data_IF_177801101641
#
_entry.id   IF_177801101641
#
_cell.length_a   1.000
_cell.length_b   1.000
_cell.length_c   1.000
_cell.angle_alpha   90.00
_cell.angle_beta   90.00
_cell.angle_gamma   90.00
#
_symmetry.space_group_name_H-M   'P 1'
#
loop_
_entity.id
_entity.type
_entity.pdbx_description
1 polymer ?
#
# COMPACT_ATOMS: atom_id res chain seq x y z
N UNK A 1 -28.47 -14.07 13.07
CA UNK A 1 -27.57 -13.29 13.58
C UNK A 1 -27.65 -11.89 12.55
N UNK A 2 -27.19 -11.29 13.13
CA UNK A 2 -27.35 -9.90 12.66
C UNK A 2 -25.81 -9.79 11.65
N UNK A 3 -26.27 -9.27 10.41
CA UNK A 3 -24.95 -8.64 10.15
C UNK A 3 -23.73 -7.81 10.65
N UNK A 4 -22.63 -7.96 10.36
CA UNK A 4 -21.78 -7.09 11.18
C UNK A 4 -21.48 -6.17 10.44
N UNK A 5 -21.26 -4.99 11.16
CA UNK A 5 -21.17 -3.68 11.47
C UNK A 5 -19.47 -3.88 10.30
N UNK A 6 -19.73 -3.25 8.75
CA UNK A 6 -18.22 -2.38 8.30
C UNK A 6 -18.24 -1.57 8.27
N UNK A 7 -16.80 -0.90 8.83
CA UNK A 7 -16.61 0.57 8.77
C UNK A 7 -15.71 0.89 7.65
N UNK A 8 -15.85 1.66 6.88
CA UNK A 8 -15.25 1.85 5.40
C UNK A 8 -14.39 3.90 5.76
N UNK A 9 -13.21 3.68 6.17
CA UNK A 9 -12.62 4.36 6.20
C UNK A 9 -12.29 5.13 4.47
N UNK A 10 -12.40 6.40 4.35
CA UNK A 10 -12.10 7.03 3.38
C UNK A 10 -11.42 8.43 3.68
N UNK A 11 -9.61 8.31 3.59
CA UNK A 11 -9.06 9.88 3.72
C UNK A 11 -9.41 10.38 2.55
N UNK A 12 -9.93 11.51 2.42
CA UNK A 12 -9.99 12.83 1.22
C UNK A 12 -9.63 14.19 1.97
N UNK A 13 -8.42 14.52 0.82
CA UNK A 13 -7.86 15.60 0.63
C UNK A 13 -7.77 15.93 -1.15
N UNK A 14 -8.75 17.23 -1.04
CA UNK A 14 -8.81 17.35 -2.00
C UNK A 14 -9.26 16.92 -3.84
N UNK A 15 -10.52 16.16 -3.10
CA UNK A 15 -10.64 14.99 -3.88
C UNK A 15 -12.33 15.33 -4.50
N UNK A 16 -12.76 16.43 -4.73
CA UNK A 16 -14.47 16.57 -4.82
C UNK A 16 -14.51 16.16 -5.94
N UNK A 17 -13.71 16.23 -6.91
CA UNK A 17 -14.14 15.75 -8.24
C UNK A 17 -14.40 13.96 -8.33
N UNK A 18 -13.76 12.90 -7.23
CA UNK A 18 -14.14 11.78 -7.17
C UNK A 18 -14.71 10.71 -5.80
N UNK A 19 -15.11 11.64 -5.00
CA UNK A 19 -15.75 11.64 -3.74
C UNK A 19 -17.15 11.04 -4.19
N UNK A 20 -17.89 11.54 -5.51
CA UNK A 20 -19.43 10.92 -5.54
C UNK A 20 -19.44 9.66 -6.01
N UNK A 21 -18.58 9.40 -7.19
CA UNK A 21 -18.41 8.02 -7.32
C UNK A 21 -17.61 6.87 -6.15
N UNK A 22 -17.12 7.55 -5.51
CA UNK A 22 -16.26 6.37 -4.09
C UNK A 22 -17.32 6.20 -3.22
N UNK A 23 -18.27 7.49 -3.04
CA UNK A 23 -19.34 6.75 -2.18
C UNK A 23 -20.89 5.98 -2.70
N UNK A 24 -20.63 6.61 -3.92
CA UNK A 24 -21.66 5.63 -4.55
C UNK A 24 -21.33 4.15 -4.53
N UNK A 25 -19.86 3.71 -4.26
CA UNK A 25 -19.49 2.31 -4.89
C UNK A 25 -19.37 2.02 -3.58
N UNK A 26 -20.00 2.64 -2.25
CA UNK A 26 -19.87 1.58 -1.11
C UNK A 26 -21.36 1.64 -0.64
N UNK A 27 -22.31 2.39 -0.95
CA UNK A 27 -23.83 2.86 -0.72
C UNK A 27 -24.41 1.42 -1.86
N UNK A 28 -23.67 1.45 -3.18
CA UNK A 28 -24.14 -0.17 -3.51
C UNK A 28 -23.99 -1.36 -3.73
N UNK A 29 -23.12 -1.66 -2.47
CA UNK A 29 -22.75 -3.11 -1.91
C UNK A 29 -24.10 -3.29 -1.37
N UNK A 30 -24.30 -4.63 -1.71
CA UNK A 30 -25.06 -5.78 -1.55
C UNK A 30 -25.41 -5.83 0.35
N UNK A 31 -24.14 -6.17 1.31
CA UNK A 31 -23.80 -5.95 2.72
C UNK A 31 -24.52 -4.40 2.97
N UNK A 32 -25.42 -4.61 3.65
CA UNK A 32 -25.93 -2.93 3.75
C UNK A 32 -25.81 -2.33 5.19
N UNK A 33 -25.17 -3.15 6.21
CA UNK A 33 -24.57 -3.22 7.92
C UNK A 33 -23.05 -2.45 7.50
N UNK A 34 -23.50 -1.28 7.35
CA UNK A 34 -21.67 -0.40 6.81
C UNK A 34 -21.99 0.90 7.90
N UNK A 35 -20.97 1.45 8.23
CA UNK A 35 -20.62 3.00 8.52
C UNK A 35 -19.91 3.40 7.29
N UNK A 36 -19.46 4.59 6.75
CA UNK A 36 -18.80 5.22 6.08
C UNK A 36 -18.08 6.75 6.83
N UNK A 37 -16.89 6.68 7.02
CA UNK A 37 -16.10 7.39 7.51
C UNK A 37 -15.07 8.46 6.67
N UNK A 38 -15.85 9.51 6.15
CA UNK A 38 -15.18 10.43 5.03
C UNK A 38 -14.38 11.19 6.24
N UNK A 39 -13.27 10.92 6.02
CA UNK A 39 -12.19 11.96 6.87
C UNK A 39 -11.72 12.71 5.99
N UNK A 40 -11.94 14.11 5.86
CA UNK A 40 -11.33 15.50 4.93
C UNK A 40 -9.92 15.93 5.87
N UNK A 41 -8.97 15.59 5.20
CA UNK A 41 -7.65 15.75 5.93
C UNK A 41 -7.52 17.41 5.46
N UNK A 42 -8.34 18.28 5.72
CA UNK A 42 -7.90 19.94 5.61
C UNK A 42 -8.19 20.65 4.02
N UNK A 43 -9.12 19.74 3.19
CA UNK A 43 -9.46 20.08 1.50
C UNK A 43 -9.63 21.82 1.45
N UNK A 44 -9.33 22.16 0.14
CA UNK A 44 -8.86 23.77 -0.03
C UNK A 44 -10.32 23.74 -1.35
N UNK A 45 -10.68 22.35 -1.85
CA UNK A 45 -11.25 22.17 -3.30
C UNK A 45 -12.53 22.21 -3.01
N UNK A 46 -13.04 22.11 -1.99
CA UNK A 46 -14.98 22.45 -2.02
C UNK A 46 -15.01 20.82 -1.55
N UNK A 47 -14.32 19.62 -0.94
CA UNK A 47 -14.05 18.69 -0.88
C UNK A 47 -14.46 18.37 0.54
N UNK A 48 -14.55 18.77 1.50
CA UNK A 48 -14.89 19.39 2.88
C UNK A 48 -16.85 19.34 2.71
N UNK A 49 -17.20 20.48 1.95
CA UNK A 49 -18.51 20.89 1.83
C UNK A 49 -19.49 19.72 1.20
N UNK A 50 -18.73 18.81 0.47
CA UNK A 50 -19.20 17.94 -0.33
C UNK A 50 -19.55 16.56 1.03
N UNK A 51 -18.70 16.27 1.59
CA UNK A 51 -18.36 15.11 2.61
C UNK A 51 -20.09 15.34 3.86
N UNK A 52 -20.24 16.84 4.11
CA UNK A 52 -21.26 16.93 4.48
C UNK A 52 -22.86 16.90 4.05
N UNK A 53 -22.80 17.33 2.47
CA UNK A 53 -24.10 17.09 1.41
C UNK A 53 -24.63 15.71 1.42
N UNK A 54 -22.82 15.17 1.37
CA UNK A 54 -22.77 13.35 1.20
C UNK A 54 -23.47 12.88 2.90
N UNK A 55 -23.42 12.92 3.84
CA UNK A 55 -23.34 13.14 4.86
C UNK A 55 -25.40 12.94 5.07
N UNK A 56 -25.70 14.37 4.87
CA UNK A 56 -27.12 15.15 5.02
C UNK A 56 -28.42 13.90 3.86
N UNK A 57 -27.46 13.45 2.81
CA UNK A 57 -27.91 12.38 1.78
C UNK A 57 -28.61 11.09 2.73
N UNK A 58 -26.99 10.47 3.18
CA UNK A 58 -27.05 9.28 3.87
C UNK A 58 -26.50 8.75 5.16
N UNK A 59 -27.69 8.79 6.18
CA UNK A 59 -27.16 9.11 7.63
C UNK A 59 -25.87 7.74 8.06
N UNK A 60 -25.54 6.87 6.88
CA UNK A 60 -24.56 5.72 7.39
C UNK A 60 -23.28 6.58 7.17
N UNK A 61 -23.21 7.60 5.91
CA UNK A 61 -21.73 8.57 5.84
C UNK A 61 -21.75 9.42 7.29
N UNK A 62 -20.12 9.35 8.00
CA UNK A 62 -20.04 10.24 8.55
C UNK A 62 -18.89 11.09 8.26
N UNK A 63 -18.88 12.28 8.25
CA UNK A 63 -17.64 13.37 7.99
C UNK A 63 -17.24 13.60 9.12
N UNK A 64 -16.07 13.48 8.94
CA UNK A 64 -14.61 14.40 10.17
C UNK A 64 -13.62 15.03 9.48
N UNK A 65 -13.64 16.58 9.85
CA UNK A 65 -12.61 17.46 9.22
C UNK A 65 -11.49 17.49 10.26
N UNK A 66 -10.62 17.73 9.64
CA UNK A 66 -9.33 17.80 10.78
C UNK A 66 -8.45 18.53 9.84
N UNK A 67 -7.83 19.68 10.58
CA UNK A 67 -6.21 20.47 10.02
C UNK A 67 -5.62 19.16 9.23
N UNK A 68 -4.87 19.40 7.85
CA UNK A 68 -4.27 18.79 6.92
C UNK A 68 -2.96 18.02 8.24
N UNK A 69 -2.53 16.70 8.11
CA UNK A 69 -1.77 16.01 8.50
C UNK A 69 -1.17 14.81 7.75
N UNK A 70 -1.60 14.24 6.72
CA UNK A 70 -1.52 13.83 5.79
C UNK A 70 -2.51 12.32 6.06
N UNK A 71 -2.18 11.65 4.74
CA UNK A 71 -3.24 10.36 4.50
C UNK A 71 -2.72 9.24 5.67
N UNK A 72 -1.24 9.03 6.22
CA UNK A 72 -1.55 8.52 7.87
C UNK A 72 -2.74 8.93 8.52
N UNK A 73 -2.43 10.02 9.05
CA UNK A 73 -3.21 10.59 9.42
C UNK A 73 -5.01 11.40 9.97
N UNK A 74 -5.60 11.17 8.45
CA UNK A 74 -6.60 10.92 8.12
C UNK A 74 -6.71 9.51 8.45
N UNK A 75 -6.02 8.09 7.72
CA UNK A 75 -6.42 6.83 8.05
C UNK A 75 -6.94 5.93 9.43
N UNK A 76 -5.67 6.68 10.44
CA UNK A 76 -5.09 7.18 12.03
C UNK A 76 -7.17 7.55 12.45
N UNK A 77 -7.19 8.64 12.35
CA UNK A 77 -8.54 9.26 12.80
C UNK A 77 -9.47 8.78 12.73
N UNK A 78 -9.35 8.04 11.10
CA UNK A 78 -11.04 6.24 10.82
C UNK A 78 -10.94 5.98 11.77
N UNK A 79 -9.73 5.48 12.10
CA UNK A 79 -9.65 3.98 13.05
C UNK A 79 -10.00 4.63 14.25
N UNK A 80 -9.92 5.50 14.83
CA UNK A 80 -10.05 6.20 16.26
C UNK A 80 -11.70 6.17 16.48
N UNK A 81 -12.52 6.25 15.46
CA UNK A 81 -13.62 6.21 15.21
C UNK A 81 -14.78 5.16 14.95
N UNK A 82 -13.61 4.43 14.55
CA UNK A 82 -14.52 2.70 13.68
C UNK A 82 -15.30 2.13 14.35
N UNK A 83 -16.51 2.26 14.52
CA UNK A 83 -17.26 0.77 15.55
C UNK A 83 -17.50 -0.31 14.86
N UNK A 84 -17.19 -0.52 13.11
CA UNK A 84 -17.24 -2.37 13.29
C UNK A 84 -16.51 -2.85 13.58
N UNK A 85 -17.00 -4.14 13.50
CA UNK A 85 -16.73 -5.47 13.58
C UNK A 85 -15.35 -5.45 12.50
N UNK A 86 -15.65 -5.07 11.38
CA UNK A 86 -14.44 -5.32 10.47
C UNK A 86 -14.28 -3.81 10.01
N UNK A 87 -13.30 -3.80 9.60
CA UNK A 87 -12.38 -2.35 8.74
C UNK A 87 -12.20 -2.02 7.75
N UNK A 88 -12.66 -1.66 6.68
CA UNK A 88 -11.78 -1.61 5.41
C UNK A 88 -11.72 -0.20 4.70
N UNK A 89 -10.06 -0.15 4.19
CA UNK A 89 -9.67 1.23 3.30
C UNK A 89 -9.98 1.51 2.18
N UNK A 90 -10.63 2.41 1.82
CA UNK A 90 -11.02 2.98 0.51
C UNK A 90 -10.29 4.69 0.44
N UNK A 91 -9.51 4.00 -0.69
CA UNK A 91 -8.89 5.76 -0.98
C UNK A 91 -9.89 6.40 -2.44
N UNK A 92 -9.69 7.93 -1.58
CA UNK A 92 -10.94 8.87 -1.97
C UNK A 92 -11.52 8.63 -3.66
N UNK A 93 -10.39 8.56 -4.66
CA UNK A 93 -9.78 8.65 -5.91
C UNK A 93 -10.71 7.42 -6.37
N UNK A 94 -10.60 5.70 -6.00
CA UNK A 94 -11.33 4.91 -6.46
C UNK A 94 -12.58 4.68 -5.58
N UNK A 95 -12.91 3.00 -6.27
CA UNK A 95 -14.16 2.51 -6.36
C UNK A 95 -14.33 1.10 -5.91
N UNK A 96 -15.29 0.47 -4.58
CA UNK A 96 -15.43 -0.81 -4.26
C UNK A 96 -16.37 -1.27 -5.90
N UNK A 97 -15.86 -2.44 -6.43
CA UNK A 97 -16.46 -3.10 -7.08
C UNK A 97 -17.56 -3.91 -6.67
N UNK A 98 -18.80 -4.29 -7.22
CA UNK A 98 -20.06 -4.54 -6.28
C UNK A 98 -19.50 -6.28 -5.83
N UNK A 99 -20.32 -6.40 -4.95
CA UNK A 99 -19.97 -7.53 -3.87
C UNK A 99 -18.53 -7.69 -3.38
N UNK A 100 -18.07 -6.93 -3.19
CA UNK A 100 -16.62 -6.95 -2.77
C UNK A 100 -16.97 -7.06 -0.66
N UNK A 101 -17.51 -6.28 -0.17
CA UNK A 101 -17.81 -6.60 1.56
C UNK A 101 -18.38 -8.19 1.54
N UNK A 102 -19.16 -8.86 0.60
CA UNK A 102 -19.90 -10.05 0.77
C UNK A 102 -18.96 -10.87 0.77
N UNK A 103 -18.25 -10.68 -0.46
CA UNK A 103 -17.03 -11.90 -0.96
C UNK A 103 -15.99 -11.83 0.46
N UNK A 104 -15.47 -10.66 0.71
CA UNK A 104 -14.58 -10.68 1.52
C UNK A 104 -14.80 -11.06 2.80
N UNK A 105 -16.37 -11.10 2.92
CA UNK A 105 -16.67 -11.05 4.55
C UNK A 105 -16.88 -13.05 4.25
N UNK A 106 -17.18 -13.39 3.40
CA UNK A 106 -17.40 -14.52 3.15
C UNK A 106 -16.25 -15.42 3.19
N UNK A 107 -15.40 -14.75 3.00
CA UNK A 107 -13.90 -15.68 2.97
C UNK A 107 -13.33 -15.48 4.25
N UNK A 108 -13.51 -14.35 4.86
CA UNK A 108 -13.24 -15.00 6.36
C UNK A 108 -13.65 -15.44 7.14
N UNK A 109 -15.06 -15.67 6.76
CA UNK A 109 -16.40 -16.70 7.89
C UNK A 109 -15.83 -18.36 7.32
N UNK A 110 -15.56 -18.10 6.26
CA UNK A 110 -15.38 -20.14 5.68
C UNK A 110 -13.90 -20.55 6.06
N UNK A 111 -12.95 -19.39 6.11
CA UNK A 111 -11.70 -20.04 6.63
C UNK A 111 -11.26 -19.21 7.64
N UNK A 112 -11.89 -18.63 8.54
CA UNK A 112 -11.72 -18.26 9.73
C UNK A 112 -10.57 -17.20 10.07
N UNK A 113 -10.14 -16.22 8.70
CA UNK A 113 -9.88 -15.55 8.63
C UNK A 113 -9.25 -14.45 9.34
N UNK A 114 -8.60 -13.55 9.62
CA UNK A 114 -8.61 -12.23 10.34
C UNK A 114 -8.79 -10.91 9.55
N UNK A 115 -7.87 -11.65 8.28
CA UNK A 115 -7.53 -10.47 7.19
C UNK A 115 -8.04 -11.33 5.80
N UNK A 116 -8.73 -10.70 5.01
CA UNK A 116 -9.59 -10.93 3.95
C UNK A 116 -8.76 -10.37 2.62
N UNK A 117 -7.83 -10.33 1.33
CA UNK A 117 -7.92 -9.59 0.37
C UNK A 117 -8.11 -9.92 -0.87
N UNK A 118 -8.76 -9.31 -1.94
CA UNK A 118 -9.04 -9.55 -3.11
C UNK A 118 -8.05 -8.44 -3.88
N UNK A 119 -8.19 -8.49 -5.47
CA UNK A 119 -7.41 -7.84 -6.69
C UNK A 119 -8.17 -6.24 -6.89
N UNK A 120 -6.96 -5.61 -7.53
CA UNK A 120 -7.55 -4.45 -7.83
C UNK A 120 -7.69 -4.79 -9.33
N UNK A 121 -8.04 -3.99 -10.11
CA UNK A 121 -8.21 -3.50 -11.72
C UNK A 121 -6.76 -3.45 -12.07
N UNK A 122 -5.42 -3.37 -11.78
CA UNK A 122 -4.19 -3.00 -12.00
C UNK A 122 -3.73 -4.12 -11.92
N UNK A 123 -4.22 -5.27 -11.06
CA UNK A 123 -3.74 -6.69 -10.62
C UNK A 123 -3.72 -7.50 -12.14
N UNK A 124 -3.11 -7.63 -12.48
CA UNK A 124 -2.53 -8.51 -13.75
C UNK A 124 -1.77 -9.91 -14.00
N UNK A 125 -1.14 -10.34 -11.94
CA UNK A 125 -0.72 -11.43 -12.12
C UNK A 125 -1.55 -12.77 -12.08
N UNK A 126 -1.11 -13.85 -12.71
CA UNK A 126 -1.56 -14.83 -12.70
C UNK A 126 -2.06 -15.41 -11.02
N UNK A 127 -3.56 -16.17 -11.16
CA UNK A 127 -3.63 -16.72 -9.55
C UNK A 127 -3.43 -18.31 -9.75
N UNK A 128 -2.66 -18.73 -9.57
CA UNK A 128 -2.32 -19.52 -9.65
C UNK A 128 -2.61 -20.94 -8.75
N UNK A 129 -3.94 -20.58 -8.15
CA UNK A 129 -4.62 -21.33 -6.69
C UNK A 129 -5.42 -22.50 -7.20
N UNK A 130 -5.70 -23.65 -6.89
CA UNK A 130 -6.84 -24.65 -7.75
C UNK A 130 -8.08 -24.16 -7.18
N UNK A 131 -8.49 -23.85 -6.17
CA UNK A 131 -9.36 -23.59 -5.29
C UNK A 131 -10.11 -21.76 -5.53
N UNK A 132 -9.61 -20.91 -6.83
CA UNK A 132 -9.46 -19.38 -6.51
C UNK A 132 -8.94 -18.86 -5.29
N UNK A 133 -8.65 -19.43 -4.18
CA UNK A 133 -7.98 -18.63 -3.11
C UNK A 133 -7.13 -19.43 -2.00
N UNK A 134 -6.55 -18.56 -1.54
CA UNK A 134 -4.89 -19.16 -0.59
C UNK A 134 -5.53 -18.51 0.61
N UNK A 135 -4.71 -19.64 1.59
CA UNK A 135 -4.53 -18.95 3.22
C UNK A 135 -3.01 -18.76 3.50
N UNK A 136 -2.60 -17.94 4.36
CA UNK A 136 -1.65 -17.53 5.06
C UNK A 136 -2.12 -17.85 6.69
N UNK A 137 -0.83 -19.15 7.37
CA UNK A 137 -1.01 -18.76 8.65
C UNK A 137 0.45 -18.33 9.02
N UNK A 138 0.27 -17.56 10.06
CA UNK A 138 1.99 -17.05 11.01
C UNK A 138 2.44 -16.83 10.43
N UNK A 139 3.58 -17.13 10.28
CA UNK A 139 4.97 -16.58 9.38
C UNK A 139 5.12 -16.73 7.50
N UNK A 140 3.91 -17.51 7.18
CA UNK A 140 3.94 -17.13 5.38
C UNK A 140 2.83 -15.77 5.39
N UNK A 141 1.89 -15.23 6.16
CA UNK A 141 2.00 -13.74 5.93
C UNK A 141 2.97 -12.72 5.98
N UNK A 142 4.29 -12.81 6.98
CA UNK A 142 4.65 -12.03 6.77
C UNK A 142 6.12 -12.47 6.12
N UNK A 143 6.06 -13.75 5.39
CA UNK A 143 7.17 -13.97 4.34
C UNK A 143 6.39 -13.60 2.82
N UNK A 144 5.22 -13.59 2.77
CA UNK A 144 4.35 -13.32 1.78
C UNK A 144 4.36 -11.40 1.35
N UNK A 145 4.69 -10.76 2.71
CA UNK A 145 5.03 -9.28 2.34
C UNK A 145 6.30 -8.70 2.42
N UNK A 146 7.08 -9.61 2.15
CA UNK A 146 8.64 -9.46 2.17
C UNK A 146 9.02 -9.83 0.58
N UNK A 147 8.51 -10.95 0.02
CA UNK A 147 8.30 -11.03 -1.61
C UNK A 147 7.47 -10.03 -2.17
N UNK A 148 7.48 -10.56 -3.55
CA UNK A 148 6.20 -9.67 -4.89
C UNK A 148 5.31 -9.59 -4.79
N UNK A 149 4.61 -10.14 -3.87
CA UNK A 149 3.07 -10.40 -3.98
C UNK A 149 2.18 -9.15 -3.50
N UNK A 150 1.86 -9.25 -4.66
CA UNK A 150 0.82 -7.69 -5.29
C UNK A 150 -0.12 -7.80 -3.80
N UNK A 151 -0.87 -8.59 -3.25
CA UNK A 151 -2.11 -8.04 -1.97
C UNK A 151 -1.33 -7.65 -0.89
N UNK A 152 0.08 -7.33 -0.96
CA UNK A 152 0.63 -7.08 0.43
C UNK A 152 1.01 -5.84 0.63
N UNK A 153 1.24 -5.13 -0.77
CA UNK A 153 1.28 -3.65 -0.67
C UNK A 153 0.79 -2.73 0.04
N UNK A 154 -0.43 -2.98 -0.45
CA UNK A 154 -1.59 -1.85 -0.27
C UNK A 154 -2.34 -1.87 0.81
N UNK A 155 -2.80 -1.24 1.81
CA UNK A 155 -4.34 -1.57 2.69
C UNK A 155 -5.38 -1.57 2.54
N UNK A 156 -5.86 -0.83 1.55
CA UNK A 156 -6.90 -0.72 0.81
C UNK A 156 -6.78 -2.07 -0.26
N UNK A 157 -8.38 -2.73 -0.32
CA UNK A 157 -8.70 -3.98 -1.29
C UNK A 157 -8.75 -5.27 -0.10
N UNK A 158 -9.00 -4.74 1.12
CA UNK A 158 -8.67 -5.97 2.38
C UNK A 158 -9.81 -5.52 3.10
N UNK A 159 -10.55 -6.29 3.74
CA UNK A 159 -11.18 -6.15 5.04
C UNK A 159 -10.34 -7.26 6.12
N UNK A 160 -10.66 -6.71 7.59
CA UNK A 160 -9.92 -6.37 8.40
C UNK A 160 -10.46 -6.61 9.81
N UNK A 161 -10.62 -7.94 10.47
CA UNK A 161 -11.44 -7.93 11.70
C UNK A 161 -10.53 -7.28 12.40
N UNK A 162 -11.55 -6.18 13.10
CA UNK A 162 -10.77 -4.84 13.72
C UNK A 162 -9.94 -5.72 14.94
N UNK A 163 -10.11 -6.32 15.56
CA UNK A 163 -9.02 -6.72 16.89
C UNK A 163 -7.78 -7.16 16.60
N UNK A 164 -7.48 -7.60 14.84
CA UNK A 164 -6.27 -7.29 14.10
C UNK A 164 -5.61 -6.28 14.63
N UNK A 165 -6.43 -5.25 14.03
CA UNK A 165 -5.34 -3.72 13.71
C UNK A 165 -5.20 -3.72 15.25
N UNK A 166 -5.98 -3.63 16.40
CA UNK A 166 -5.74 -2.75 17.84
C UNK A 166 -5.37 -1.76 17.56
N UNK A 167 -4.20 -1.60 18.46
CA UNK A 167 -3.03 0.09 18.83
C UNK A 167 -2.18 -0.22 17.53
N UNK A 168 -2.24 -1.13 16.01
CA UNK A 168 -1.37 -0.66 15.02
C UNK A 168 -1.98 0.81 14.67
N UNK A 169 -0.92 1.55 14.09
CA UNK A 169 -1.58 2.98 13.41
C UNK A 169 -0.65 2.83 12.15
N UNK A 170 -1.40 3.69 11.56
CA UNK A 170 -0.15 4.34 10.25
C UNK A 170 0.82 5.10 10.56
N UNK A 171 1.94 4.80 9.98
CA UNK A 171 3.17 6.06 10.96
C UNK A 171 3.21 7.46 10.34
N UNK A 172 2.91 8.50 10.92
CA UNK A 172 2.97 9.93 9.99
C UNK A 172 3.97 10.04 9.48
N UNK A 173 5.17 10.08 9.79
CA UNK A 173 6.74 10.31 9.76
C UNK A 173 6.77 9.70 8.47
N UNK A 174 6.54 8.09 7.73
CA UNK A 174 6.43 7.78 6.52
C UNK A 174 5.75 8.21 5.57
N UNK A 175 5.73 8.97 4.04
CA UNK A 175 5.14 9.61 3.25
C UNK A 175 5.02 9.00 2.14
N UNK A 176 5.57 7.50 1.23
CA UNK A 176 5.32 6.16 1.03
C UNK A 176 6.00 5.38 1.38
N UNK A 177 5.16 4.06 1.22
CA UNK A 177 4.92 2.93 1.94
C UNK A 177 4.72 2.76 2.78
N UNK A 178 3.79 4.09 3.22
CA UNK A 178 3.35 3.87 4.76
C UNK A 178 2.10 2.63 5.01
N UNK A 179 1.58 2.52 3.81
CA UNK A 179 0.28 1.36 3.94
C UNK A 179 1.09 0.24 3.75
N UNK A 180 1.91 -0.33 2.72
CA UNK A 180 3.02 -1.73 3.08
C UNK A 180 3.67 -1.89 4.61
N UNK A 181 3.74 -0.74 5.06
CA UNK A 181 4.32 -0.91 6.38
C UNK A 181 3.31 -1.23 7.56
N UNK A 182 2.54 -0.30 6.87
CA UNK A 182 1.45 -0.76 8.51
C UNK A 182 0.88 -2.23 8.06
N UNK A 183 0.41 -2.58 6.80
CA UNK A 183 0.19 -4.40 6.48
C UNK A 183 1.32 -5.16 7.10
N UNK A 184 2.71 -4.78 7.08
CA UNK A 184 3.08 -5.65 7.32
C UNK A 184 3.57 -5.61 8.83
N UNK A 185 3.35 -4.96 10.04
CA UNK A 185 3.62 -4.82 11.15
C UNK A 185 2.06 -5.56 11.71
N UNK A 186 0.46 -5.62 10.77
CA UNK A 186 -0.36 -6.52 11.21
C UNK A 186 0.09 -8.09 11.02
N UNK A 187 0.69 -8.25 9.71
CA UNK A 187 1.14 -9.48 9.51
C UNK A 187 2.27 -10.11 10.76
N UNK A 188 2.98 -8.73 11.45
CA UNK A 188 3.81 -9.69 12.06
C UNK A 188 3.50 -10.18 13.58
N UNK A 189 1.79 -9.59 13.29
CA UNK A 189 0.94 -10.57 14.36
C UNK A 189 0.53 -11.88 14.09
N UNK A 190 0.96 -12.27 12.90
CA UNK A 190 0.79 -13.59 12.58
C UNK A 190 -0.26 -14.07 12.43
N UNK A 191 -1.57 -12.71 11.64
CA UNK A 191 -3.18 -13.70 11.69
C UNK A 191 -2.90 -14.49 10.68
N UNK A 192 -4.08 -14.44 10.56
CA UNK A 192 -4.49 -15.74 9.68
C UNK A 192 -5.14 -14.63 8.75
N UNK A 193 -4.45 -14.86 7.07
CA UNK A 193 -4.86 -14.23 5.67
C UNK A 193 -5.50 -14.90 5.00
N UNK A 194 -6.45 -14.42 4.07
CA UNK A 194 -6.69 -15.05 2.94
C UNK A 194 -6.97 -13.99 1.72
N UNK A 195 -6.83 -14.41 0.72
CA UNK A 195 -6.86 -13.93 -0.66
C UNK A 195 -7.64 -14.68 -1.49
N UNK A 196 -8.29 -13.89 -1.49
CA UNK A 196 -9.31 -14.06 -3.20
C UNK A 196 -9.47 -14.12 -4.78
N UNK A 197 -9.28 -14.75 -5.49
CA UNK A 197 -9.02 -14.75 -6.98
C UNK A 197 -10.35 -13.62 -7.43
N UNK A 198 -10.52 -12.68 -7.16
CA UNK A 198 -11.71 -11.82 -7.77
C UNK A 198 -11.09 -10.44 -7.44
N UNK A 199 -11.40 -9.70 -8.20
CA UNK A 199 -11.16 -8.56 -8.60
C UNK A 199 -12.59 -7.44 -8.30
N UNK A 200 -12.21 -6.70 -6.53
CA UNK A 200 -13.07 -6.18 -5.85
C UNK A 200 -12.34 -4.78 -5.69
N UNK A 201 -11.74 -4.46 -6.32
CA UNK A 201 -11.16 -2.62 -6.09
C UNK A 201 -11.08 -2.29 -7.65
N UNK A 202 -11.87 -1.21 -7.99
CA UNK A 202 -11.25 -0.41 -9.08
C UNK A 202 -10.30 1.18 -8.58
N UNK A 203 -8.90 0.50 -9.04
CA UNK A 203 -8.11 1.66 -9.24
C UNK A 203 -8.14 2.21 -9.98
N UNK A 204 -8.10 3.86 -10.40
CA UNK A 204 -8.62 4.56 -10.45
C UNK A 204 -6.87 5.23 -10.77
N UNK A 205 -6.62 5.55 -12.13
CA UNK A 205 -5.39 6.51 -12.58
C UNK A 205 -5.71 7.94 -12.46
N UNK A 206 -5.54 8.60 -11.53
CA UNK A 206 -5.40 9.74 -11.16
C UNK A 206 -4.08 10.52 -11.86
N UNK A 207 -4.15 11.47 -12.81
CA UNK A 207 -3.15 12.05 -13.35
C UNK A 207 -1.57 12.62 -12.44
N UNK A 208 -2.53 13.58 -11.39
CA UNK A 208 -2.11 14.32 -9.97
C UNK A 208 -1.89 13.18 -9.19
N UNK A 209 -1.95 12.10 -8.78
CA UNK A 209 -1.84 10.94 -7.76
C UNK A 209 -0.46 11.42 -7.12
N UNK A 210 -0.14 10.87 -6.13
CA UNK A 210 0.83 10.87 -5.06
C UNK A 210 1.75 10.29 -5.56
N UNK A 211 1.52 9.12 -6.35
CA UNK A 211 2.54 8.02 -6.39
C UNK A 211 2.98 8.35 -8.39
N UNK A 212 2.50 9.13 -9.05
CA UNK A 212 3.46 9.83 -10.34
C UNK A 212 3.65 11.35 -10.27
N UNK A 213 3.98 11.92 -8.95
CA UNK A 213 4.67 13.13 -8.52
C UNK A 213 6.57 13.02 -9.07
N UNK A 214 6.48 14.12 -9.22
CA UNK A 214 8.19 13.84 -9.58
C UNK A 214 8.91 13.38 -8.40
N UNK A 215 10.21 13.22 -8.60
CA UNK A 215 10.98 12.47 -7.42
C UNK A 215 10.91 13.69 -6.64
N UNK A 216 10.31 13.28 -5.70
CA UNK A 216 11.43 14.47 -4.63
C UNK A 216 11.57 13.31 -3.08
N UNK A 217 11.99 13.81 -2.18
CA UNK A 217 13.34 13.33 -1.12
C UNK A 217 11.95 12.55 -0.02
N UNK A 218 10.29 12.81 -0.14
CA UNK A 218 9.55 11.80 0.37
C UNK A 218 10.03 10.32 -0.54
N UNK A 219 10.58 9.79 -1.86
CA UNK A 219 10.68 8.68 -1.98
C UNK A 219 12.29 7.83 -1.35
N UNK A 220 12.88 8.84 -0.40
CA UNK A 220 13.56 7.94 0.64
C UNK A 220 12.57 7.41 1.54
N UNK A 221 11.53 7.61 1.45
CA UNK A 221 10.77 6.27 2.88
C UNK A 221 10.60 5.07 2.15
N UNK A 222 10.85 4.73 0.49
CA UNK A 222 10.79 3.11 -0.06
C UNK A 222 12.67 2.74 0.76
N UNK A 223 13.55 3.06 0.88
CA UNK A 223 14.55 2.04 1.21
C UNK A 223 14.40 2.21 2.90
N UNK A 224 14.04 3.39 3.78
CA UNK A 224 13.32 3.66 4.96
C UNK A 224 12.90 2.51 5.22
N UNK A 225 11.39 2.18 5.02
CA UNK A 225 10.57 1.16 4.99
C UNK A 225 11.46 -0.59 4.87
N UNK A 226 12.14 -0.38 4.13
CA UNK A 226 13.01 -1.81 3.73
C UNK A 226 14.00 -1.51 5.05
N UNK A 227 14.48 -0.83 5.35
CA UNK A 227 15.15 -0.71 6.61
C UNK A 227 14.88 -0.90 7.72
N UNK A 228 13.54 -0.86 8.47
CA UNK A 228 12.50 -0.79 9.31
C UNK A 228 12.13 -2.36 9.59
N UNK A 229 11.78 -2.89 7.96
CA UNK A 229 10.91 -4.11 8.09
C UNK A 229 12.39 -5.00 7.94
N UNK A 230 13.74 -4.89 8.06
CA UNK A 230 14.76 -6.07 8.05
C UNK A 230 15.03 -5.63 9.41
N UNK A 231 14.84 -4.94 10.22
CA UNK A 231 15.15 -4.69 11.66
C UNK A 231 13.82 -5.66 12.75
N UNK A 232 13.10 -5.44 11.85
CA UNK A 232 11.99 -6.16 13.06
C UNK A 232 12.03 -7.94 12.47
N UNK A 233 12.10 -7.69 11.07
CA UNK A 233 12.25 -9.53 10.69
C UNK A 233 13.71 -10.00 11.26
N UNK A 234 14.63 -9.07 11.49
CA UNK A 234 16.35 -9.32 12.22
C UNK A 234 15.94 -9.97 13.83
N UNK A 235 14.78 -9.18 14.41
CA UNK A 235 15.05 -9.45 15.62
C UNK A 235 13.96 -10.26 16.02
N UNK A 236 12.69 -10.82 15.34
CA UNK A 236 11.31 -11.51 15.75
C UNK A 236 11.34 -12.35 14.77
N UNK A 237 11.96 -12.29 13.69
CA UNK A 237 11.69 -13.51 12.53
C UNK A 237 12.85 -13.84 11.46
N UNK A 238 14.15 -14.42 12.64
CA UNK A 238 15.48 -14.58 11.76
C UNK A 238 15.23 -15.75 10.82
N UNK A 239 14.84 -16.63 10.70
CA UNK A 239 14.02 -17.73 9.55
C UNK A 239 14.09 -16.85 8.38
N UNK A 240 13.57 -15.39 8.06
CA UNK A 240 13.13 -15.04 7.19
C UNK A 240 14.35 -14.20 7.03
N UNK A 241 15.43 -14.16 7.06
CA UNK A 241 16.27 -12.85 6.84
C UNK A 241 17.14 -12.85 6.06
N UNK A 242 17.04 -13.85 4.95
CA UNK A 242 17.27 -14.09 3.69
C UNK A 242 16.59 -13.14 2.72
N UNK A 243 15.12 -13.33 2.93
CA UNK A 243 14.47 -13.09 2.32
C UNK A 243 14.06 -11.41 2.88
N UNK A 244 14.14 -10.79 3.84
CA UNK A 244 14.33 -9.60 4.18
C UNK A 244 15.52 -8.89 3.25
N UNK A 245 16.63 -9.40 3.66
CA UNK A 245 17.75 -9.04 3.10
C UNK A 245 17.64 -8.37 1.22
N UNK A 246 17.10 -9.48 1.08
CA UNK A 246 16.48 -9.44 -0.87
C UNK A 246 15.84 -8.52 -0.67
N UNK A 247 15.04 -8.23 -0.21
CA UNK A 247 13.67 -7.19 -0.19
C UNK A 247 14.23 -5.85 -0.04
N UNK A 248 15.69 -5.57 1.00
CA UNK A 248 16.15 -4.40 1.13
C UNK A 248 16.98 -4.04 0.19
N UNK A 249 17.26 -5.29 -0.47
CA UNK A 249 18.55 -4.86 -1.29
C UNK A 249 17.88 -4.48 -2.66
N UNK A 250 16.87 -4.77 -3.25
CA UNK A 250 15.81 -4.17 -4.34
C UNK A 250 14.89 -2.90 -4.10
N UNK A 251 15.27 -2.65 -2.98
CA UNK A 251 14.68 -1.14 -2.38
C UNK A 251 15.42 0.15 -2.43
N UNK A 252 17.11 -0.50 -2.52
CA UNK A 252 18.38 -0.08 -2.63
C UNK A 252 18.65 0.28 -4.15
N UNK A 253 18.37 -0.92 -4.53
CA UNK A 253 18.30 -1.23 -6.63
C UNK A 253 17.23 0.38 -6.98
N UNK A 254 16.37 0.08 -6.21
CA UNK A 254 14.87 0.97 -7.17
C UNK A 254 15.74 2.53 -6.84
N UNK A 255 15.95 2.82 -6.04
CA UNK A 255 16.47 3.95 -5.38
C UNK A 255 17.46 4.42 -6.41
N UNK A 256 18.50 3.60 -6.62
CA UNK A 256 19.41 4.15 -7.32
C UNK A 256 18.90 4.35 -8.99
N UNK A 257 17.99 3.44 -9.32
CA UNK A 257 17.32 3.62 -10.62
C UNK A 257 16.22 5.36 -10.59
N UNK A 258 15.91 5.35 -9.70
CA UNK A 258 15.37 7.08 -9.35
C UNK A 258 16.01 8.14 -9.82
N UNK A 259 17.38 8.21 -8.53
CA UNK A 259 18.11 8.65 -8.69
C UNK A 259 19.23 9.25 -9.80
N UNK A 260 19.10 8.22 -10.57
CA UNK A 260 19.97 7.94 -11.96
C UNK A 260 19.07 9.16 -13.11
N UNK A 261 17.74 9.18 -12.89
CA UNK A 261 16.88 9.66 -13.26
C UNK A 261 17.23 11.21 -13.25
N UNK A 262 17.43 11.51 -12.07
CA UNK A 262 17.35 13.31 -11.13
C UNK A 262 18.59 13.81 -11.99
N UNK A 263 18.74 14.61 -12.22
CA UNK A 263 19.88 15.52 -13.11
C UNK A 263 20.57 16.34 -11.34
N UNK A 264 21.87 16.46 -12.15
CA UNK A 264 23.08 17.01 -11.40
C UNK A 264 23.58 16.43 -10.15
N UNK A 265 24.11 16.89 -9.39
CA UNK A 265 24.86 15.80 -8.23
C UNK A 265 24.24 16.02 -6.73
N UNK A 266 23.30 16.61 -6.80
CA UNK A 266 22.39 17.14 -5.28
C UNK A 266 22.63 15.69 -4.18
N UNK A 267 22.63 14.18 -5.17
CA UNK A 267 22.42 13.07 -4.42
C UNK A 267 23.41 12.07 -4.40
N UNK A 268 24.87 12.69 -5.04
CA UNK A 268 25.89 11.88 -5.20
C UNK A 268 26.59 11.04 -4.16
N UNK A 269 26.61 11.66 -2.70
CA UNK A 269 26.59 11.01 -1.86
C UNK A 269 26.05 9.51 -1.19
N UNK A 270 24.58 9.86 -0.94
CA UNK A 270 23.50 9.07 -1.69
C UNK A 270 23.79 8.17 -2.54
N UNK A 271 24.17 8.01 -3.61
CA UNK A 271 24.16 7.15 -4.63
C UNK A 271 25.67 6.49 -4.35
N UNK A 272 26.59 7.05 -3.97
CA UNK A 272 27.91 6.10 -3.44
C UNK A 272 27.85 5.48 -2.52
N UNK A 273 27.50 5.58 -1.14
CA UNK A 273 26.72 5.09 0.01
C UNK A 273 25.90 3.51 -0.65
N UNK A 274 24.69 3.71 -0.94
CA UNK A 274 24.02 2.66 -1.49
C UNK A 274 24.75 1.87 -2.54
N UNK A 275 25.33 2.60 -3.74
CA UNK A 275 25.99 1.68 -3.96
C UNK A 275 27.34 0.04 -3.47
N UNK A 276 27.68 1.05 -2.48
CA UNK A 276 28.53 0.10 -1.20
C UNK A 276 27.48 -0.85 -0.63
N UNK A 277 26.34 -0.57 -0.25
CA UNK A 277 25.11 -1.34 0.57
C UNK A 277 25.08 -2.51 -0.33
N UNK A 278 24.73 -1.76 -1.89
CA UNK A 278 24.65 -3.33 -3.03
C UNK A 278 25.42 -3.96 -3.13
N UNK A 279 26.54 -3.44 -3.18
CA UNK A 279 27.58 -4.44 -3.51
C UNK A 279 28.50 -5.01 -2.15
N UNK A 280 27.84 -4.93 -1.17
CA UNK A 280 28.04 -5.66 -0.01
C UNK A 280 27.23 -6.66 -0.05
N UNK A 281 25.62 -6.49 -0.24
CA UNK A 281 24.99 -7.47 0.22
C UNK A 281 24.59 -8.20 -1.41
N UNK A 282 25.21 -8.06 -2.58
CA UNK A 282 24.81 -8.63 -3.70
C UNK A 282 24.60 -10.23 -3.42
N UNK A 283 25.37 -11.04 -2.89
CA UNK A 283 25.18 -12.57 -2.04
C UNK A 283 23.78 -13.12 -1.99
N UNK A 284 22.81 -12.11 -1.29
CA UNK A 284 21.65 -12.14 -1.14
C UNK A 284 20.47 -11.57 -2.15
N UNK A 285 20.84 -11.23 -3.10
CA UNK A 285 19.81 -11.42 -4.37
C UNK A 285 19.18 -12.41 -5.29
N UNK A 286 18.30 -12.55 -4.62
CA UNK A 286 17.07 -13.74 -5.57
C UNK A 286 16.54 -13.23 -6.73
N UNK A 287 16.78 -13.33 -7.94
CA UNK A 287 16.25 -13.56 -9.53
C UNK A 287 15.04 -13.12 -9.46
N UNK A 288 13.98 -12.07 -9.70
CA UNK A 288 12.97 -12.38 -10.14
C UNK A 288 12.63 -12.21 -12.00
N UNK A 289 13.33 -11.14 -12.57
CA UNK A 289 13.32 -10.48 -13.91
C UNK A 289 15.11 -10.77 -14.49
N UNK A 290 15.38 -10.83 -15.94
CA UNK A 290 16.16 -10.48 -16.27
C UNK A 290 16.53 -8.80 -16.81
N UNK A 291 16.28 -8.05 -16.36
CA UNK A 291 16.19 -6.67 -15.79
C UNK A 291 16.45 -6.48 -14.63
N UNK A 292 16.04 -7.16 -13.55
CA UNK A 292 16.48 -6.75 -12.36
C UNK A 292 18.08 -7.33 -12.37
N UNK A 293 18.38 -8.78 -12.88
CA UNK A 293 19.67 -9.14 -13.34
C UNK A 293 20.99 -8.40 -13.93
N UNK A 294 20.08 -7.71 -15.21
CA UNK A 294 21.34 -6.87 -15.78
C UNK A 294 21.66 -5.69 -15.45
N UNK A 295 20.87 -4.93 -13.87
CA UNK A 295 20.60 -3.67 -13.20
C UNK A 295 21.63 -4.11 -11.96
N UNK A 296 21.60 -5.13 -11.63
CA UNK A 296 22.46 -5.68 -10.37
C UNK A 296 23.88 -5.77 -11.07
N UNK A 297 23.97 -6.16 -12.22
CA UNK A 297 25.51 -5.99 -13.14
C UNK A 297 25.73 -4.71 -13.15
N UNK A 298 25.02 -3.94 -13.85
CA UNK A 298 25.24 -2.06 -13.64
C UNK A 298 26.09 -1.88 -12.58
N UNK A 299 24.84 -2.09 -11.35
CA UNK A 299 25.37 -1.38 -10.20
C UNK A 299 26.89 -2.02 -9.34
N UNK A 300 26.89 -3.58 -9.60
CA UNK A 300 28.10 -4.01 -9.48
C UNK A 300 29.39 -4.07 -9.70
N UNK A 301 29.39 -3.92 -11.34
CA UNK A 301 30.69 -3.68 -11.95
C UNK A 301 31.06 -2.40 -12.35
N UNK A 302 30.22 -0.87 -11.52
CA UNK A 302 30.85 0.25 -11.96
C UNK A 302 30.63 0.74 -12.75
N UNK A 303 29.38 0.40 -13.39
CA UNK A 303 28.73 0.94 -14.73
C UNK A 303 27.54 1.62 -14.35
N UNK A 304 27.42 2.15 -13.00
CA UNK A 304 25.68 2.84 -12.54
C UNK A 304 26.23 4.80 -13.44
N UNK A 305 27.13 4.99 -13.15
CA UNK A 305 27.62 6.78 -13.77
C UNK A 305 27.89 6.50 -15.45
N UNK A 306 27.95 5.57 -15.73
CA UNK A 306 27.95 5.77 -17.21
C UNK A 306 26.56 5.74 -17.91
N UNK A 307 25.87 4.50 -17.01
CA UNK A 307 24.45 4.12 -17.59
C UNK A 307 23.34 5.64 -17.09
N UNK A 308 23.82 6.03 -16.11
CA UNK A 308 23.45 7.54 -15.55
C UNK A 308 23.14 8.82 -16.50
N UNK A 309 24.37 8.24 -17.44
CA UNK A 309 24.91 9.64 -17.79
C UNK A 309 24.38 9.23 -19.37
N UNK A 310 24.11 8.25 -19.85
CA UNK A 310 23.26 8.26 -21.19
C UNK A 310 21.78 7.77 -21.18
N UNK A 311 21.09 7.92 -19.69
CA UNK A 311 19.93 7.76 -19.51
C UNK A 311 19.46 9.21 -19.51
N UNK A 312 20.45 10.58 -18.70
CA UNK A 312 19.97 11.73 -18.64
C UNK A 312 20.38 12.51 -19.75
N UNK A 313 21.08 11.66 -21.06
CA UNK A 313 21.55 12.23 -22.53
C UNK A 313 19.89 11.84 -23.31
N UNK A 314 19.60 10.71 -23.39
CA UNK A 314 18.55 10.08 -23.98
C UNK A 314 17.10 10.67 -23.51
N UNK A 315 16.54 11.52 -22.33
CA UNK A 315 15.96 11.91 -21.66
C UNK A 315 15.80 13.48 -22.18
N UNK A 316 16.83 14.01 -22.26
CA UNK A 316 16.87 15.29 -22.54
C UNK A 316 16.45 15.47 -24.44
N UNK A 317 17.19 14.38 -25.09
CA UNK A 317 16.60 14.25 -26.56
C UNK A 317 15.23 13.92 -26.83
N UNK A 318 14.75 13.38 -25.78
CA UNK A 318 13.23 13.01 -25.78
C UNK A 318 12.11 14.23 -25.48
N UNK A 319 12.75 15.54 -25.31
CA UNK A 319 12.15 16.78 -24.97
C UNK A 319 12.21 17.67 -26.14
#
# INVERSE_FOLDING_TARGET
>A
MEAPLISVIVPAYNAKKYLPACVASVQRQEHQNWELLLIDDGSTDGSGALCDELAAADGRVKPHHQQNAGVSAARNAGIERDRGEYVMFLDADDELMPGCMTSLLDALRQTGADIAAGKSTQDSFAWNHPQSRFVWNGEEGVSGSLGDHPLTYSAWGKLYRRAVIGDTRFRRDIRINEDSFFLFCLLCKQPRFVGVDQVIYRYNVVPTGASRAAFSEKYFDIFRVADLKYEIIQRDFPALLGAAQNMRLKAWMNMLELLAACPGRKYRDLEKELLCKVRAARGSYVSATRRGDLWLFVLTHGLYYPYRFAYQLIKRAGK
#
